data_IF_781337834170
#
_entry.id   IF_781337834170
#
_cell.length_a   1.000
_cell.length_b   1.000
_cell.length_c   1.000
_cell.angle_alpha   90.00
_cell.angle_beta   90.00
_cell.angle_gamma   90.00
#
_symmetry.space_group_name_H-M   'P 1'
#
loop_
_entity.id
_entity.type
_entity.pdbx_description
1 polymer ?
#
# COMPACT_ATOMS: atom_id res chain seq x y z
N UNK A 1 -7.90 15.65 22.35
CA UNK A 1 -8.58 14.17 22.01
C UNK A 1 -9.20 13.49 22.94
N UNK A 2 -9.29 12.95 24.07
CA UNK A 2 -9.65 12.43 25.47
C UNK A 2 -11.27 13.16 25.04
N UNK A 3 -11.51 14.59 25.95
CA UNK A 3 -12.23 14.98 25.94
C UNK A 3 -13.92 15.07 24.95
N UNK A 4 -13.77 14.52 23.23
CA UNK A 4 -14.30 14.37 22.35
C UNK A 4 -15.35 12.69 22.60
N UNK A 5 -14.59 11.96 23.12
CA UNK A 5 -14.93 10.41 23.21
C UNK A 5 -15.75 9.86 24.26
N UNK A 6 -15.37 11.02 25.14
CA UNK A 6 -16.98 11.08 26.49
C UNK A 6 -18.57 11.35 25.66
N UNK A 7 -18.17 11.99 24.46
CA UNK A 7 -19.54 12.62 23.53
C UNK A 7 -20.20 11.46 23.04
N UNK A 8 -19.57 10.31 22.61
CA UNK A 8 -20.15 9.01 21.93
C UNK A 8 -20.67 8.10 23.25
N UNK A 9 -20.08 7.92 24.25
CA UNK A 9 -20.93 7.13 25.61
C UNK A 9 -22.31 7.88 26.44
N UNK A 10 -22.87 6.76 26.66
CA UNK A 10 -24.03 7.26 26.87
C UNK A 10 -25.00 6.19 27.94
N UNK A 11 -25.65 6.03 29.14
CA UNK A 11 -25.91 5.49 29.70
C UNK A 11 -24.94 4.70 30.93
N UNK A 12 -24.66 3.75 31.30
CA UNK A 12 -23.40 2.95 32.12
C UNK A 12 -21.98 2.90 31.82
N UNK A 13 -21.67 3.06 30.00
CA UNK A 13 -20.55 3.09 29.37
C UNK A 13 -19.94 5.05 29.79
N UNK A 14 -20.62 5.33 30.02
CA UNK A 14 -20.22 6.76 30.14
C UNK A 14 -19.83 7.08 31.42
N UNK A 15 -20.64 6.19 32.22
CA UNK A 15 -20.36 6.48 33.86
C UNK A 15 -18.80 5.73 34.46
N UNK A 16 -18.90 4.66 33.46
CA UNK A 16 -17.56 3.33 33.74
C UNK A 16 -16.33 4.39 33.09
N UNK A 17 -16.75 4.92 31.68
CA UNK A 17 -15.15 5.65 31.22
C UNK A 17 -14.78 6.90 32.13
N UNK A 18 -15.92 7.68 32.78
CA UNK A 18 -15.79 8.91 33.98
C UNK A 18 -13.96 8.34 35.20
N UNK A 19 -14.49 7.21 35.09
CA UNK A 19 -13.61 6.59 36.54
C UNK A 19 -12.25 6.32 35.71
N UNK A 20 -12.80 5.44 34.33
CA UNK A 20 -11.22 4.77 34.03
C UNK A 20 -10.54 5.87 33.63
N UNK A 21 -10.87 6.75 32.55
CA UNK A 21 -10.43 8.01 31.85
C UNK A 21 -8.91 9.13 32.40
N UNK A 22 -8.50 8.27 33.52
CA UNK A 22 -7.35 8.83 34.56
C UNK A 22 -6.91 7.72 34.03
N UNK A 23 -7.02 6.23 33.77
CA UNK A 23 -5.91 5.49 34.08
C UNK A 23 -5.02 4.83 32.40
N UNK A 24 -5.71 6.18 31.50
CA UNK A 24 -5.76 5.73 30.27
C UNK A 24 -4.75 6.51 29.48
N UNK A 25 -3.64 6.57 28.82
CA UNK A 25 -3.29 7.09 27.30
C UNK A 25 -3.96 7.15 26.43
N UNK A 26 -4.07 7.66 25.18
CA UNK A 26 -5.03 8.13 24.27
C UNK A 26 -4.85 6.04 23.09
N UNK A 27 -3.21 6.42 23.47
CA UNK A 27 -2.84 5.34 22.42
C UNK A 27 -3.65 3.39 23.35
N UNK A 28 -3.49 3.35 24.87
CA UNK A 28 -3.88 2.27 25.45
C UNK A 28 -5.42 2.02 25.52
N UNK A 29 -5.91 3.55 25.39
CA UNK A 29 -7.67 3.34 25.41
C UNK A 29 -8.08 2.64 23.98
N UNK A 30 -7.09 3.30 22.87
CA UNK A 30 -7.44 2.71 21.40
C UNK A 30 -6.99 1.19 21.17
N UNK A 31 -5.97 0.66 22.20
CA UNK A 31 -5.56 -0.76 22.46
C UNK A 31 -6.72 -1.83 22.62
N UNK A 32 -7.18 -1.54 24.28
CA UNK A 32 -8.47 -1.80 25.08
C UNK A 32 -9.60 -1.66 23.99
N UNK A 33 -9.83 -1.16 23.23
CA UNK A 33 -11.32 -1.03 22.85
C UNK A 33 -11.11 -1.85 21.09
N UNK A 34 -9.96 -1.97 20.79
CA UNK A 34 -9.81 -2.87 20.25
C UNK A 34 -9.45 -4.09 20.40
N UNK A 35 -9.25 -4.32 21.70
CA UNK A 35 -8.98 -6.15 21.87
C UNK A 35 -10.25 -6.50 22.77
N UNK A 36 -11.55 -5.51 23.09
CA UNK A 36 -12.30 -5.38 23.33
C UNK A 36 -14.15 -5.66 22.96
N UNK A 37 -14.03 -4.84 21.56
CA UNK A 37 -14.61 -4.68 21.05
C UNK A 37 -14.75 -5.29 19.29
N UNK A 38 -13.78 -5.40 19.22
CA UNK A 38 -13.25 -6.09 17.66
C UNK A 38 -13.53 -7.77 17.48
N UNK A 39 -14.30 -8.02 16.85
CA UNK A 39 -14.75 -9.29 16.89
C UNK A 39 -12.94 -9.72 15.76
N UNK A 40 -12.59 -10.87 16.94
CA UNK A 40 -11.16 -11.14 16.50
C UNK A 40 -11.30 -12.34 15.05
N UNK A 41 -12.61 -12.68 14.49
CA UNK A 41 -13.14 -13.15 13.55
C UNK A 41 -12.75 -12.47 12.34
N UNK A 42 -13.23 -10.69 12.43
CA UNK A 42 -13.36 -9.95 11.89
C UNK A 42 -12.06 -9.62 11.27
N UNK A 43 -10.73 -9.21 12.23
CA UNK A 43 -9.34 -9.49 12.14
C UNK A 43 -8.70 -10.34 11.51
N UNK A 44 -9.08 -11.44 11.73
CA UNK A 44 -8.27 -12.31 10.96
C UNK A 44 -8.77 -12.57 9.56
N UNK A 45 -9.94 -12.32 9.01
CA UNK A 45 -10.57 -11.82 7.53
C UNK A 45 -9.80 -10.90 6.62
N UNK A 46 -9.67 -9.74 7.84
CA UNK A 46 -8.77 -8.56 6.97
C UNK A 46 -7.48 -9.17 6.72
N UNK A 47 -6.61 -9.55 7.98
CA UNK A 47 -5.73 -10.28 7.87
C UNK A 47 -5.54 -10.99 7.01
N UNK A 48 -6.06 -12.32 6.66
CA UNK A 48 -5.68 -13.41 5.52
C UNK A 48 -6.39 -12.49 3.86
N UNK A 49 -6.94 -11.50 4.38
CA UNK A 49 -7.15 -10.35 2.84
C UNK A 49 -5.74 -9.75 2.39
N UNK A 50 -5.52 -9.07 3.61
CA UNK A 50 -4.37 -8.63 3.82
C UNK A 50 -2.72 -9.64 3.17
N UNK A 51 -2.48 -10.63 3.27
CA UNK A 51 -1.93 -11.53 2.81
C UNK A 51 -2.20 -12.21 1.63
N UNK A 52 -3.06 -12.06 1.03
CA UNK A 52 -3.44 -12.30 -0.17
C UNK A 52 -3.82 -11.29 -1.40
N UNK A 53 -3.34 -9.89 -0.91
CA UNK A 53 -3.68 -9.02 -2.08
C UNK A 53 -2.04 -8.91 -2.48
N UNK A 54 -2.07 -8.89 -4.05
CA UNK A 54 -1.09 -8.86 -4.83
C UNK A 54 -1.15 -7.70 -5.47
N UNK A 55 -0.05 -6.99 -5.74
CA UNK A 55 0.32 -6.07 -6.92
C UNK A 55 -0.53 -6.09 -8.19
N UNK A 56 -1.45 -6.41 -8.95
CA UNK A 56 -1.97 -6.25 -10.28
C UNK A 56 -1.40 -5.58 -10.79
N UNK A 57 -1.67 -5.67 -12.28
CA UNK A 57 -1.49 -4.67 -13.44
C UNK A 57 -2.07 -2.96 -13.20
N UNK A 58 -2.73 -3.11 -11.98
CA UNK A 58 -3.17 -2.12 -11.77
C UNK A 58 -1.72 -0.62 -11.07
N UNK A 59 -2.11 0.61 -10.46
CA UNK A 59 -1.60 1.88 -10.20
C UNK A 59 -0.92 1.00 -9.30
N UNK A 60 0.52 1.35 -8.62
CA UNK A 60 1.02 0.75 -7.44
C UNK A 60 0.39 1.72 -6.11
N UNK A 61 -0.14 2.66 -6.53
CA UNK A 61 -0.82 3.60 -5.43
C UNK A 61 -1.91 3.00 -4.89
N UNK A 62 -3.03 2.25 -5.55
CA UNK A 62 -3.92 1.52 -5.40
C UNK A 62 -3.83 0.08 -4.86
N UNK A 63 -2.51 -0.74 -5.09
CA UNK A 63 -2.44 -1.82 -3.78
C UNK A 63 -1.77 -1.31 -2.70
N UNK A 64 -0.97 -0.22 -2.50
CA UNK A 64 -1.03 0.44 -1.07
C UNK A 64 -2.07 1.47 -0.01
N UNK A 65 -2.80 1.47 -1.09
CA UNK A 65 -4.00 2.54 -0.45
C UNK A 65 -5.24 0.93 0.02
N UNK A 66 -5.28 -0.29 -0.31
CA UNK A 66 -5.79 -1.84 -0.19
C UNK A 66 -5.36 -1.77 1.27
N UNK A 67 -3.63 -2.23 1.09
CA UNK A 67 -3.09 -2.95 2.00
C UNK A 67 -3.25 -1.62 3.02
N UNK A 68 -3.46 -0.49 3.06
CA UNK A 68 -3.42 0.36 4.39
C UNK A 68 -4.58 0.55 4.58
N UNK A 69 -5.79 0.13 4.39
CA UNK A 69 -7.08 0.16 4.53
C UNK A 69 -7.06 -1.35 5.26
N UNK A 70 -6.69 -2.60 4.65
CA UNK A 70 -6.37 -3.45 5.36
C UNK A 70 -6.31 -3.70 6.76
N UNK A 71 -5.07 -3.02 6.75
CA UNK A 71 -3.83 -3.42 7.55
C UNK A 71 -4.92 -2.28 9.08
N UNK A 72 -5.87 -1.42 8.27
CA UNK A 72 -6.38 -0.36 9.58
C UNK A 72 -7.56 -1.47 10.00
N UNK A 73 -8.30 -1.96 9.25
CA UNK A 73 -9.09 -3.30 9.36
C UNK A 73 -8.57 -4.12 10.41
N UNK A 74 -7.58 -4.45 10.19
CA UNK A 74 -7.03 -5.75 11.11
C UNK A 74 -6.42 -5.55 12.66
N UNK A 75 -6.54 -3.63 12.73
CA UNK A 75 -6.15 -3.74 14.08
C UNK A 75 -4.62 -3.52 13.96
N UNK A 76 -3.90 -3.16 12.96
CA UNK A 76 -2.44 -3.61 13.00
C UNK A 76 -1.61 -2.17 11.91
N UNK A 77 -2.60 -1.13 12.16
CA UNK A 77 -1.82 0.63 11.58
C UNK A 77 -0.88 0.87 12.24
N UNK A 78 -0.09 0.58 13.74
CA UNK A 78 0.56 1.02 14.63
C UNK A 78 1.75 0.18 13.97
N UNK A 79 2.29 -0.99 14.00
CA UNK A 79 2.72 -2.33 13.26
C UNK A 79 3.52 -1.63 12.31
N UNK A 80 4.83 -0.79 12.32
CA UNK A 80 4.97 -0.20 11.11
C UNK A 80 7.17 -0.63 11.18
N UNK A 81 7.33 -0.73 12.32
CA UNK A 81 8.94 -1.21 12.31
C UNK A 81 8.58 -2.26 11.39
N UNK A 82 10.38 -2.82 11.02
CA UNK A 82 11.04 -3.69 10.38
C UNK A 82 10.01 -5.17 10.55
N UNK A 83 9.71 -5.50 11.50
CA UNK A 83 9.19 -6.73 11.35
C UNK A 83 7.42 -7.03 11.72
N UNK A 84 7.32 -5.52 10.99
CA UNK A 84 5.51 -5.16 11.60
C UNK A 84 4.57 -6.46 10.46
N UNK A 85 3.58 -6.74 10.42
CA UNK A 85 3.04 -7.49 9.70
C UNK A 85 2.81 -7.01 8.46
N UNK A 86 2.42 -5.62 8.66
CA UNK A 86 2.65 -4.69 7.18
C UNK A 86 3.71 -5.29 5.82
N UNK A 87 5.28 -5.22 6.55
CA UNK A 87 6.36 -5.38 5.88
C UNK A 87 6.39 -6.59 5.53
N UNK A 88 5.77 -7.82 6.42
CA UNK A 88 5.79 -9.29 5.82
C UNK A 88 4.78 -9.24 4.46
N UNK A 89 3.96 -8.27 4.53
CA UNK A 89 2.40 -8.41 3.22
C UNK A 89 3.34 -8.17 2.02
N UNK A 90 3.98 -6.48 2.32
CA UNK A 90 4.29 -5.90 1.38
C UNK A 90 5.55 -6.90 0.62
N UNK A 91 6.36 -8.20 1.57
CA UNK A 91 7.77 -8.83 0.97
C UNK A 91 6.82 -9.85 0.36
N UNK A 92 6.09 -10.39 0.66
CA UNK A 92 5.16 -11.81 0.27
C UNK A 92 4.66 -11.28 -1.29
N UNK A 93 4.20 -9.90 -1.36
CA UNK A 93 3.22 -10.02 -2.59
C UNK A 93 3.48 -8.95 -3.73
N UNK A 94 4.35 -8.31 -3.34
CA UNK A 94 5.35 -7.25 -4.26
C UNK A 94 6.21 -8.46 -4.95
N UNK A 95 5.65 -8.23 -6.64
CA UNK A 95 6.37 -8.77 -7.60
C UNK A 95 7.60 -9.01 -6.97
N UNK A 96 8.27 -10.48 -7.40
CA UNK A 96 9.93 -10.60 -7.10
C UNK A 96 10.40 -10.25 -7.75
N UNK A 97 10.45 -9.31 -8.98
CA UNK A 97 11.32 -8.50 -9.81
C UNK A 97 11.57 -7.51 -8.61
N UNK A 98 10.72 -7.43 -7.90
CA UNK A 98 11.32 -6.07 -7.12
C UNK A 98 11.89 -5.92 -6.35
N UNK A 99 11.54 -7.05 -5.57
CA UNK A 99 12.26 -7.61 -4.40
C UNK A 99 13.59 -8.06 -4.85
N UNK A 100 14.07 -9.00 -5.82
CA UNK A 100 14.84 -9.33 -6.25
C UNK A 100 16.21 -8.03 -6.58
N UNK A 101 15.37 -7.21 -7.86
CA UNK A 101 16.24 -5.41 -7.54
C UNK A 101 16.33 -4.99 -6.37
N UNK A 102 15.37 -4.51 -5.53
CA UNK A 102 15.55 -3.92 -3.91
C UNK A 102 16.97 -4.59 -3.41
N UNK A 103 17.05 -6.05 -3.30
CA UNK A 103 17.94 -6.93 -2.36
C UNK A 103 19.39 -6.66 -3.43
N UNK A 104 19.42 -6.87 -5.00
CA UNK A 104 20.57 -6.29 -5.44
C UNK A 104 21.19 -5.03 -5.86
N UNK A 105 20.27 -4.51 -4.79
CA UNK A 105 21.06 -3.17 -5.00
C UNK A 105 21.75 -2.60 -4.28
N UNK A 106 21.44 -3.82 -3.03
CA UNK A 106 22.46 -3.32 -1.60
C UNK A 106 22.71 -2.11 -0.62
N UNK A 107 22.77 -1.20 -1.08
CA UNK A 107 22.68 0.07 -0.72
C UNK A 107 21.37 0.67 -0.56
N UNK A 108 20.90 1.25 0.73
CA UNK A 108 19.91 1.61 1.30
C UNK A 108 18.53 0.58 0.97
N UNK A 109 18.72 -0.31 2.00
CA UNK A 109 17.15 -1.61 2.02
C UNK A 109 16.68 -0.80 3.03
N UNK A 110 15.59 -0.55 2.42
CA UNK A 110 14.23 -0.01 3.15
C UNK A 110 14.27 -1.02 4.50
N UNK A 111 13.72 -0.33 5.56
CA UNK A 111 13.55 -0.83 6.89
C UNK A 111 12.61 -0.58 7.71
N UNK A 112 11.43 0.62 7.46
CA UNK A 112 10.11 0.49 7.69
C UNK A 112 8.99 0.88 6.24
N UNK A 113 7.97 0.51 6.95
CA UNK A 113 7.14 0.52 5.73
C UNK A 113 6.86 1.89 4.81
N UNK A 114 7.27 2.98 5.32
CA UNK A 114 7.01 4.35 4.68
C UNK A 114 8.68 4.37 3.34
N UNK A 115 9.08 3.54 4.27
CA UNK A 115 10.51 3.70 3.26
C UNK A 115 10.35 2.35 1.85
N UNK A 116 9.76 1.35 2.00
CA UNK A 116 9.42 -0.04 1.54
C UNK A 116 8.43 1.33 0.78
N UNK A 117 7.15 1.74 0.74
CA UNK A 117 6.64 2.12 -0.09
C UNK A 117 7.10 3.15 -1.10
N UNK A 118 7.81 4.22 -0.40
CA UNK A 118 8.59 5.03 -1.99
C UNK A 118 9.35 4.35 -2.53
N UNK A 119 9.79 3.70 -1.95
CA UNK A 119 11.18 2.95 -3.05
C UNK A 119 10.26 1.64 -4.50
N UNK A 120 9.29 1.38 -3.65
CA UNK A 120 8.14 0.66 -4.71
C UNK A 120 7.71 1.72 -5.97
N UNK A 121 6.92 2.75 -5.04
CA UNK A 121 6.13 3.81 -5.93
C UNK A 121 7.50 4.37 -6.92
N UNK A 122 8.89 4.53 -6.28
CA UNK A 122 9.72 5.42 -6.84
C UNK A 122 9.94 4.07 -8.72
N UNK A 123 9.73 3.32 -8.11
CA UNK A 123 10.50 1.94 -9.21
C UNK A 123 9.30 1.75 -10.32
N UNK A 124 7.95 1.83 -9.80
CA UNK A 124 6.87 1.71 -10.71
C UNK A 124 6.61 3.10 -11.62
N UNK A 125 7.21 4.13 -10.91
CA UNK A 125 7.21 5.40 -12.12
C UNK A 125 8.21 5.45 -12.84
N UNK A 126 9.42 4.69 -12.71
CA UNK A 126 10.85 4.40 -14.29
C UNK A 126 10.22 3.36 -14.97
N UNK A 127 9.48 2.46 -14.57
CA UNK A 127 9.12 1.29 -15.38
C UNK A 127 7.88 2.39 -16.55
N UNK A 128 6.89 2.78 -15.88
CA UNK A 128 6.22 3.82 -16.38
C UNK A 128 6.81 4.34 -17.61
N UNK A 129 7.95 5.00 -16.76
CA UNK A 129 8.32 6.03 -18.00
C UNK A 129 9.14 5.37 -19.04
N UNK A 130 9.49 4.31 -18.88
CA UNK A 130 10.74 3.38 -19.74
C UNK A 130 9.68 2.84 -20.86
N UNK A 131 8.43 2.21 -20.26
CA UNK A 131 7.26 1.86 -21.07
C UNK A 131 6.78 2.86 -22.40
N UNK A 132 6.29 4.03 -21.50
CA UNK A 132 5.86 5.01 -22.36
C UNK A 132 7.20 5.36 -23.63
N UNK A 133 8.27 5.52 -22.85
CA UNK A 133 9.49 5.91 -24.03
C UNK A 133 9.11 4.69 -25.01
N UNK A 134 9.53 3.42 -24.75
CA UNK A 134 9.70 2.62 -25.92
C UNK A 134 8.30 2.55 -26.79
N UNK A 135 7.05 2.72 -26.15
CA UNK A 135 6.15 3.02 -27.01
C UNK A 135 6.01 4.22 -28.36
N UNK A 136 6.51 5.50 -27.50
CA UNK A 136 6.98 6.50 -28.32
C UNK A 136 8.16 6.35 -30.12
N UNK A 137 9.15 5.51 -29.09
CA UNK A 137 9.85 5.34 -30.02
C UNK A 137 9.86 4.05 -30.80
N UNK A 138 8.96 2.72 -30.16
CA UNK A 138 8.51 2.06 -31.39
C UNK A 138 7.74 2.02 -32.45
N UNK A 139 7.05 3.53 -32.48
CA UNK A 139 5.88 3.12 -33.17
C UNK A 139 6.62 3.73 -34.97
N UNK A 140 6.17 2.52 -35.71
CA UNK A 140 7.11 1.89 -37.10
C UNK A 140 7.12 3.57 -37.66
N UNK A 141 8.03 4.24 -38.13
CA UNK A 141 8.45 5.17 -38.69
C UNK A 141 7.65 4.47 -40.08
N UNK A 142 6.37 5.07 -40.60
CA UNK A 142 5.47 4.69 -41.81
C UNK A 142 6.31 4.99 -42.61
N UNK A 143 7.30 3.39 -43.49
CA UNK A 143 7.70 3.82 -44.77
C UNK A 143 7.07 4.35 -46.04
N UNK A 144 6.87 5.48 -45.96
CA UNK A 144 6.34 5.92 -47.27
C UNK A 144 6.63 5.41 -48.67
N UNK A 145 6.16 5.02 -49.39
CA UNK A 145 6.52 3.93 -50.91
C UNK A 145 7.10 4.87 -51.50
N UNK A 146 7.57 4.81 -52.13
CA UNK A 146 8.73 5.63 -53.33
C UNK A 146 7.58 6.36 -54.24
N UNK A 147 7.84 7.25 -54.90
CA UNK A 147 7.23 7.90 -55.88
C UNK A 147 7.35 7.25 -56.69
N UNK A 148 6.18 7.61 -57.66
CA UNK A 148 6.19 6.48 -58.99
C UNK A 148 7.06 7.62 -60.21
N UNK A 149 7.52 7.07 -60.67
CA UNK A 149 8.18 7.60 -61.70
C UNK A 149 7.28 8.00 -63.16
N UNK A 150 6.73 9.05 -63.92
CA UNK A 150 6.51 9.55 -64.87
C UNK A 150 6.80 8.79 -65.80
N UNK A 151 6.07 7.79 -66.45
CA UNK A 151 5.64 7.32 -68.16
C UNK A 151 5.63 8.42 -68.84
N UNK A 152 7.10 9.09 -69.47
CA UNK A 152 6.95 9.56 -70.78
C UNK A 152 5.99 8.96 -72.40
N UNK A 153 5.48 9.24 -72.94
CA UNK A 153 4.26 8.93 -73.85
C UNK A 153 5.02 9.63 -75.52
N UNK A 154 5.24 8.77 -75.99
CA UNK A 154 5.72 9.16 -77.31
C UNK A 154 4.76 9.64 -78.44
#
# INVERSE_FOLDING_TARGET
>A
MVPFVASHFEGPAKDWWVHKRQEFWWTEFVQLINEQFCDPAIEEVHKKKMFNLQMGNGAATTYFQELERLAKLAGRSYDQGERGVIIKAVHLRVRESYTKFIAMMGFNMPHTYPEWKARILAMYKEQQKKWVFDQTTSMPHESQPPPATPKQVA
#
